data_IF_085202627548
#
_entry.id   IF_085202627548
#
_cell.length_a   1.000
_cell.length_b   1.000
_cell.length_c   1.000
_cell.angle_alpha   90.00
_cell.angle_beta   90.00
_cell.angle_gamma   90.00
#
_symmetry.space_group_name_H-M   'P 1'
#
loop_
_entity.id
_entity.type
_entity.pdbx_description
1 polymer ?
#
# COMPACT_ATOMS: atom_id res chain seq x y z
N UNK A 1 19.17 23.21 -15.88
CA UNK A 1 17.62 23.30 -14.93
C UNK A 1 16.68 23.40 -16.06
N UNK A 2 15.80 22.49 -15.93
CA UNK A 2 15.13 22.22 -16.84
C UNK A 2 13.75 21.90 -16.15
N UNK A 3 12.99 23.56 -16.53
CA UNK A 3 11.43 23.59 -16.04
C UNK A 3 11.35 22.92 -17.32
N UNK A 4 9.98 21.64 -16.21
CA UNK A 4 8.67 21.33 -17.24
C UNK A 4 7.52 21.14 -17.04
N UNK A 5 6.79 22.13 -17.69
CA UNK A 5 5.47 22.58 -17.80
C UNK A 5 4.37 21.79 -17.20
N UNK A 6 3.36 21.47 -16.69
CA UNK A 6 2.56 20.97 -16.63
C UNK A 6 1.32 20.55 -18.33
N UNK A 7 0.82 19.98 -18.71
CA UNK A 7 -0.11 19.37 -19.49
C UNK A 7 -0.70 20.79 -20.15
N UNK A 8 -1.55 20.92 -18.87
CA UNK A 8 -2.11 22.04 -19.05
C UNK A 8 -1.76 23.77 -19.32
N UNK A 9 -0.51 23.71 -18.84
CA UNK A 9 0.36 24.91 -18.51
C UNK A 9 1.05 25.01 -20.47
N UNK A 10 1.11 24.04 -20.40
CA UNK A 10 1.83 24.03 -22.08
C UNK A 10 1.02 23.68 -22.99
N UNK A 11 -0.09 23.36 -23.12
CA UNK A 11 -1.50 23.54 -23.64
C UNK A 11 -1.77 25.18 -24.19
N UNK A 12 -2.24 25.75 -22.77
CA UNK A 12 -1.94 27.38 -22.92
C UNK A 12 -1.18 27.96 -23.93
N UNK A 13 0.06 27.78 -23.62
CA UNK A 13 1.57 28.00 -23.99
C UNK A 13 1.79 27.61 -25.29
N UNK A 14 1.16 26.75 -25.69
CA UNK A 14 1.20 26.07 -27.70
C UNK A 14 -0.34 26.50 -28.02
N UNK A 15 -1.19 26.80 -27.41
CA UNK A 15 -2.71 27.16 -28.03
C UNK A 15 -2.54 27.65 -29.90
N UNK A 16 -1.43 27.84 -29.86
CA UNK A 16 -1.79 28.32 -31.29
C UNK A 16 -1.43 27.14 -32.24
N UNK A 17 -0.90 25.96 -31.58
CA UNK A 17 -0.63 25.45 -32.42
C UNK A 17 -1.30 24.03 -32.89
N UNK A 18 -2.63 24.75 -33.09
CA UNK A 18 -3.97 23.61 -33.96
C UNK A 18 -3.86 22.53 -33.74
N UNK A 19 -3.74 22.02 -32.60
CA UNK A 19 -3.78 20.18 -32.11
C UNK A 19 -5.01 19.86 -33.03
N UNK A 20 -5.11 18.92 -33.69
CA UNK A 20 -6.45 18.02 -34.50
C UNK A 20 -7.07 17.56 -33.27
N UNK A 21 -6.68 16.91 -31.72
CA UNK A 21 -7.56 16.93 -30.86
C UNK A 21 -6.40 16.50 -29.74
N UNK A 22 -7.09 16.43 -28.59
CA UNK A 22 -6.28 16.26 -27.25
C UNK A 22 -5.66 15.22 -26.91
N UNK A 23 -6.23 13.53 -27.84
CA UNK A 23 -5.11 12.68 -28.10
C UNK A 23 -3.46 13.36 -28.48
N UNK A 24 -3.67 14.01 -29.90
CA UNK A 24 -2.69 14.02 -30.31
C UNK A 24 -1.80 15.01 -29.90
N UNK A 25 -2.11 16.37 -29.11
CA UNK A 25 -1.58 17.25 -28.11
C UNK A 25 -0.27 16.34 -27.03
N UNK A 26 -1.40 15.55 -26.64
CA UNK A 26 -0.71 14.71 -25.39
C UNK A 26 0.26 13.56 -25.92
N UNK A 27 0.12 13.59 -26.83
CA UNK A 27 1.48 12.55 -27.94
C UNK A 27 2.49 13.45 -27.98
N UNK A 28 2.94 14.37 -28.62
CA UNK A 28 3.58 15.53 -28.54
C UNK A 28 4.10 16.24 -27.33
N UNK A 29 3.35 16.77 -26.36
CA UNK A 29 3.70 16.58 -24.47
C UNK A 29 5.04 15.21 -24.18
N UNK A 30 4.40 14.19 -24.57
CA UNK A 30 4.93 13.36 -23.97
C UNK A 30 6.57 13.06 -24.87
N UNK A 31 6.35 12.92 -25.80
CA UNK A 31 7.80 13.17 -26.83
C UNK A 31 8.76 14.02 -26.20
N UNK A 32 7.90 15.60 -25.90
CA UNK A 32 8.73 16.83 -25.17
C UNK A 32 9.37 16.41 -23.96
N UNK A 33 8.38 15.80 -23.12
CA UNK A 33 8.84 15.16 -21.82
C UNK A 33 9.67 14.13 -21.94
N UNK A 34 10.32 13.63 -22.54
CA UNK A 34 11.28 12.18 -22.97
C UNK A 34 12.41 12.93 -23.65
N UNK A 35 12.26 13.97 -24.19
CA UNK A 35 13.56 14.91 -24.60
C UNK A 35 14.19 15.80 -23.45
N UNK A 36 13.12 15.91 -22.96
CA UNK A 36 13.70 17.11 -22.08
C UNK A 36 14.50 16.81 -20.16
N UNK A 37 14.11 14.82 -20.26
CA UNK A 37 14.63 14.40 -19.48
C UNK A 37 15.80 13.60 -19.57
N UNK A 38 16.01 13.50 -20.78
CA UNK A 38 17.55 12.97 -21.66
C UNK A 38 18.32 13.87 -20.93
N UNK A 39 18.29 14.76 -20.90
CA UNK A 39 19.78 15.64 -20.07
C UNK A 39 19.63 15.18 -18.49
N UNK A 40 19.00 14.87 -18.02
CA UNK A 40 19.12 13.85 -16.43
C UNK A 40 19.54 12.75 -16.57
N UNK A 41 19.42 12.04 -17.75
CA UNK A 41 19.59 10.71 -17.94
C UNK A 41 21.22 10.26 -18.37
N UNK A 42 22.03 11.13 -17.98
CA UNK A 42 23.25 10.86 -17.73
C UNK A 42 23.79 10.03 -16.71
N UNK A 43 23.36 10.21 -15.86
CA UNK A 43 23.75 8.77 -14.68
C UNK A 43 23.76 7.72 -14.94
N UNK A 44 24.95 7.20 -14.25
CA UNK A 44 25.27 5.46 -14.69
C UNK A 44 24.15 4.42 -14.04
N UNK A 45 24.12 4.78 -12.80
CA UNK A 45 22.98 3.73 -12.00
C UNK A 45 21.48 4.03 -12.90
N UNK A 46 20.78 4.59 -13.53
CA UNK A 46 19.83 5.14 -13.98
C UNK A 46 19.96 4.23 -15.45
N UNK A 47 20.79 3.44 -15.97
CA UNK A 47 21.20 4.07 -17.36
C UNK A 47 20.74 2.18 -17.87
N UNK A 48 19.99 1.26 -17.30
CA UNK A 48 19.49 0.06 -17.70
C UNK A 48 18.34 -0.02 -17.86
N UNK A 49 17.05 0.56 -17.14
CA UNK A 49 16.06 0.32 -17.23
C UNK A 49 15.33 1.76 -17.42
N UNK A 50 15.72 2.67 -17.91
CA UNK A 50 15.29 3.96 -18.48
C UNK A 50 13.93 4.08 -18.69
N UNK A 51 13.68 3.54 -19.97
CA UNK A 51 12.49 3.83 -20.60
C UNK A 51 10.83 3.17 -19.74
N UNK A 52 11.26 1.57 -19.78
CA UNK A 52 10.18 1.32 -18.81
C UNK A 52 9.86 1.68 -17.73
N UNK A 53 11.15 2.21 -16.94
CA UNK A 53 10.31 3.19 -15.32
C UNK A 53 9.69 4.62 -16.04
N UNK A 54 10.36 5.18 -16.45
CA UNK A 54 9.64 6.47 -17.10
C UNK A 54 8.31 6.37 -17.23
N UNK A 55 7.81 5.34 -18.63
CA UNK A 55 6.66 5.18 -19.28
C UNK A 55 5.93 4.20 -17.58
N UNK A 56 6.25 3.58 -16.65
CA UNK A 56 5.45 3.33 -15.85
C UNK A 56 4.92 4.48 -15.02
N UNK A 57 5.99 5.32 -14.81
CA UNK A 57 5.86 6.61 -14.16
C UNK A 57 4.80 6.80 -14.56
N UNK A 58 4.97 7.55 -15.91
CA UNK A 58 4.13 8.39 -16.29
C UNK A 58 2.87 8.14 -16.69
N UNK A 59 2.67 6.72 -16.80
CA UNK A 59 1.02 5.92 -16.73
C UNK A 59 0.53 5.52 -15.47
N UNK A 60 1.58 5.83 -14.54
CA UNK A 60 0.85 5.68 -13.07
C UNK A 60 0.44 7.29 -12.55
N UNK A 61 1.22 8.18 -12.87
CA UNK A 61 0.51 9.55 -12.58
C UNK A 61 -0.71 9.64 -13.14
N UNK A 62 -0.38 9.74 -14.88
CA UNK A 62 -1.88 9.74 -15.81
C UNK A 62 -3.05 9.19 -14.99
N UNK A 63 -2.65 7.97 -14.53
CA UNK A 63 -3.94 7.09 -14.44
C UNK A 63 -4.81 7.85 -13.21
N UNK A 64 -3.99 7.78 -12.24
CA UNK A 64 -4.21 8.34 -10.70
C UNK A 64 -4.62 9.72 -10.94
N UNK A 65 -3.84 10.71 -11.85
CA UNK A 65 -5.08 11.64 -11.91
C UNK A 65 -6.19 11.50 -12.74
N UNK A 66 -6.61 10.59 -13.37
CA UNK A 66 -7.54 10.20 -14.19
C UNK A 66 -8.77 9.93 -12.92
N UNK A 67 -8.40 9.93 -12.21
CA UNK A 67 -9.39 8.91 -10.39
C UNK A 67 -9.20 9.87 -9.41
N UNK A 68 -8.58 10.60 -9.02
CA UNK A 68 -8.08 11.35 -8.18
C UNK A 68 -8.26 12.85 -8.44
N UNK A 69 -8.10 13.32 -9.48
CA UNK A 69 -7.63 14.58 -10.06
C UNK A 69 -6.14 15.16 -9.91
N UNK A 70 -5.66 15.78 -11.01
CA UNK A 70 -4.68 16.16 -10.64
C UNK A 70 -4.24 16.92 -9.79
N UNK A 71 -4.62 17.87 -8.98
CA UNK A 71 -5.03 18.41 -7.87
C UNK A 71 -4.69 17.68 -6.60
N UNK A 72 -5.11 16.79 -6.50
CA UNK A 72 -4.99 15.93 -5.51
C UNK A 72 -3.58 14.94 -5.82
N UNK A 73 -3.51 14.81 -6.79
CA UNK A 73 -1.65 13.71 -6.80
C UNK A 73 -0.54 14.99 -6.59
N UNK A 74 -0.77 15.97 -7.18
CA UNK A 74 0.49 16.96 -6.64
C UNK A 74 0.04 17.17 -5.41
N UNK A 75 -0.73 17.51 -4.70
CA UNK A 75 -1.16 17.34 -3.05
C UNK A 75 -0.13 16.42 -2.18
N UNK A 76 -0.77 14.98 -2.55
CA UNK A 76 -0.32 13.79 -2.45
C UNK A 76 1.18 13.38 -2.26
N UNK A 77 1.55 13.80 -3.77
CA UNK A 77 3.22 13.46 -3.81
C UNK A 77 4.01 14.99 -4.51
N UNK A 78 4.49 16.06 -4.01
CA UNK A 78 5.09 16.94 -4.70
C UNK A 78 5.99 17.10 -5.05
N UNK A 79 6.17 17.22 -5.81
CA UNK A 79 7.67 17.15 -6.72
C UNK A 79 9.15 17.49 -6.03
N UNK A 80 10.38 16.94 -5.96
CA UNK A 80 11.19 17.01 -5.32
C UNK A 80 11.87 18.56 -5.78
N UNK A 81 11.90 19.45 -5.34
CA UNK A 81 12.29 20.90 -5.86
C UNK A 81 13.86 20.49 -5.95
N UNK A 82 14.86 19.93 -5.52
CA UNK A 82 16.49 19.92 -5.37
C UNK A 82 16.48 18.77 -5.10
N UNK A 83 18.03 18.32 -6.01
CA UNK A 83 18.59 17.34 -6.43
C UNK A 83 18.94 16.04 -4.61
N UNK A 84 18.77 16.88 -4.01
CA UNK A 84 19.13 16.18 -2.35
C UNK A 84 17.72 15.57 -1.62
N UNK A 85 16.61 15.39 -2.62
CA UNK A 85 15.61 15.10 -2.50
C UNK A 85 15.23 14.13 -3.42
N UNK A 86 16.28 13.46 -4.17
CA UNK A 86 16.21 12.18 -4.99
C UNK A 86 15.66 10.87 -4.42
N UNK A 87 15.92 10.89 -3.09
CA UNK A 87 15.79 9.31 -2.20
C UNK A 87 14.05 9.81 -2.21
N UNK A 88 13.20 10.63 -1.55
CA UNK A 88 12.24 11.33 -1.17
C UNK A 88 11.33 10.75 -2.21
N UNK A 89 11.81 11.61 -3.29
CA UNK A 89 11.33 10.86 -4.95
C UNK A 89 11.46 9.90 -5.70
N UNK A 90 11.99 9.40 -5.29
CA UNK A 90 12.36 7.50 -5.68
C UNK A 90 10.95 6.81 -5.16
N UNK A 91 10.87 6.72 -3.70
CA UNK A 91 9.93 6.33 -2.69
C UNK A 91 8.77 6.93 -3.52
N UNK A 92 8.19 8.41 -3.28
CA UNK A 92 6.85 8.81 -4.16
C UNK A 92 6.79 8.61 -5.24
N UNK A 93 7.80 8.21 -6.05
CA UNK A 93 7.14 7.24 -7.31
C UNK A 93 7.09 5.59 -6.94
N UNK A 94 7.58 4.99 -6.72
CA UNK A 94 7.14 3.73 -6.33
C UNK A 94 5.61 3.63 -5.34
N UNK A 95 5.90 4.79 -4.67
CA UNK A 95 4.33 4.76 -3.67
C UNK A 95 2.96 5.27 -4.69
N UNK A 96 3.66 5.93 -6.01
CA UNK A 96 1.97 6.66 -7.18
C UNK A 96 2.33 5.19 -8.18
N UNK A 97 3.18 4.00 -8.20
CA UNK A 97 3.19 3.01 -9.30
C UNK A 97 2.32 2.17 -8.15
N UNK A 98 2.67 1.80 -7.08
CA UNK A 98 2.02 0.95 -6.34
C UNK A 98 0.18 1.50 -6.26
N UNK A 99 0.03 2.63 -5.95
CA UNK A 99 -1.29 2.86 -5.02
C UNK A 99 -1.87 2.78 -7.08
N UNK A 100 -1.53 3.25 -8.16
CA UNK A 100 -2.30 3.01 -9.60
C UNK A 100 -2.21 1.98 -9.86
N UNK A 101 -1.29 0.93 -9.14
CA UNK A 101 -1.65 -0.67 -9.69
C UNK A 101 -2.87 -1.39 -8.85
N UNK A 102 -2.82 -1.09 -7.61
CA UNK A 102 -3.99 -1.71 -6.68
C UNK A 102 -5.62 -0.58 -6.71
N UNK A 103 -5.50 0.65 -7.28
CA UNK A 103 -6.54 1.11 -8.56
C UNK A 103 -6.70 0.96 -9.70
N UNK A 104 -6.03 -0.08 -10.04
CA UNK A 104 -6.08 -0.60 -11.40
C UNK A 104 -7.23 -2.00 -11.26
N UNK A 105 -6.36 -3.00 -10.12
CA UNK A 105 -6.89 -4.25 -9.66
C UNK A 105 -7.83 -3.99 -9.13
N UNK A 106 -8.21 -3.26 -8.33
CA UNK A 106 -9.69 -3.36 -7.84
C UNK A 106 -10.99 -2.27 -8.35
N UNK A 107 -10.65 -2.16 -10.06
CA UNK A 107 -12.10 -1.73 -10.23
C UNK A 107 -13.44 -2.37 -10.61
N UNK A 108 -12.98 -3.79 -10.55
CA UNK A 108 -14.06 -4.31 -10.42
C UNK A 108 -14.97 -4.61 -9.12
N UNK A 109 -14.28 -4.31 -8.35
CA UNK A 109 -14.49 -4.78 -7.17
C UNK A 109 -16.32 -4.31 -6.36
N UNK A 110 -16.83 -4.44 -5.52
CA UNK A 110 -17.95 -3.77 -5.29
C UNK A 110 -17.43 -2.43 -4.39
N UNK A 111 -15.87 -2.71 -2.97
CA UNK A 111 -16.07 -1.78 -2.20
C UNK A 111 -14.90 -0.47 -2.94
N UNK A 112 -14.59 -0.91 -4.20
CA UNK A 112 -14.17 0.02 -4.89
C UNK A 112 -14.10 1.62 -4.27
N UNK A 113 -15.36 1.68 -4.51
CA UNK A 113 -15.42 3.04 -4.21
C UNK A 113 -15.68 3.67 -2.73
N UNK A 114 -15.35 2.81 -1.66
CA UNK A 114 -15.53 3.12 -0.42
C UNK A 114 -13.37 3.28 -0.40
N UNK A 115 -12.83 2.27 -0.92
CA UNK A 115 -11.11 1.97 -0.98
C UNK A 115 -11.28 3.54 -2.03
N UNK A 116 -11.28 4.31 -2.65
CA UNK A 116 -11.08 5.35 -3.38
C UNK A 116 -11.62 6.73 -2.40
N UNK A 117 -12.49 6.76 -1.78
CA UNK A 117 -12.92 7.74 -0.71
C UNK A 117 -11.88 7.87 0.21
N UNK A 118 -11.58 6.39 0.69
CA UNK A 118 -10.19 6.17 2.27
C UNK A 118 -9.56 6.58 1.44
N UNK A 119 -8.90 6.74 0.43
CA UNK A 119 -7.43 7.14 -0.15
C UNK A 119 -7.43 8.54 0.31
N UNK A 120 -8.71 9.06 -0.23
CA UNK A 120 -8.48 10.58 -1.07
C UNK A 120 -8.07 11.50 0.83
N UNK A 121 -8.93 10.65 1.87
CA UNK A 121 -8.94 11.47 2.75
C UNK A 121 -7.72 11.07 3.87
N UNK A 122 -6.95 9.91 3.60
CA UNK A 122 -5.78 9.28 4.73
C UNK A 122 -4.37 9.97 4.10
N UNK A 123 -3.26 8.89 4.68
CA UNK A 123 -1.54 8.88 4.40
C UNK A 123 -1.79 8.24 3.58
N UNK A 124 -0.98 8.49 2.23
CA UNK A 124 -0.62 7.76 1.25
C UNK A 124 0.09 6.16 1.69
N UNK A 125 0.69 6.00 2.50
CA UNK A 125 1.28 5.01 3.34
C UNK A 125 0.43 4.22 3.67
N UNK A 126 -0.31 4.68 4.89
CA UNK A 126 -1.40 3.73 5.23
C UNK A 126 -2.34 3.41 3.92
N UNK A 127 -2.93 4.51 3.05
CA UNK A 127 -4.04 3.81 2.38
C UNK A 127 -3.60 2.58 1.24
N UNK A 128 -1.42 2.47 0.67
CA UNK A 128 -1.52 1.74 -0.05
C UNK A 128 -1.10 0.54 0.53
N UNK A 129 -1.00 0.27 2.53
CA UNK A 129 -0.80 -0.78 3.27
C UNK A 129 -2.15 -1.45 3.25
N UNK A 130 -2.97 -0.91 3.36
CA UNK A 130 -4.17 -1.41 3.50
C UNK A 130 -5.05 -1.92 2.07
N UNK A 131 -4.60 -0.97 0.67
CA UNK A 131 -5.08 -2.14 -0.50
C UNK A 131 -3.91 -3.43 -0.29
N UNK A 132 -2.50 -3.23 0.08
CA UNK A 132 -2.03 -4.36 0.13
C UNK A 132 -2.72 -5.61 1.28
N UNK A 133 -3.40 -5.28 1.80
CA UNK A 133 -4.29 -6.15 3.26
C UNK A 133 -5.47 -6.53 2.16
N UNK A 134 -6.00 -5.69 1.41
CA UNK A 134 -7.06 -6.07 0.37
C UNK A 134 -6.85 -6.84 -0.56
N UNK A 135 -5.65 -6.72 -1.30
CA UNK A 135 -5.13 -7.59 -2.43
C UNK A 135 -5.05 -9.08 -1.53
N UNK A 136 -4.06 -9.16 -0.35
CA UNK A 136 -3.71 -10.21 0.31
C UNK A 136 -4.94 -11.11 0.83
N UNK A 137 -6.03 -10.53 1.04
CA UNK A 137 -7.10 -11.09 1.36
C UNK A 137 -7.88 -11.75 0.76
N UNK A 138 -8.05 -11.10 -0.93
CA UNK A 138 -8.63 -11.52 -2.16
C UNK A 138 -7.73 -12.76 -3.02
N UNK A 139 -6.89 -13.29 -1.88
CA UNK A 139 -6.23 -14.71 -2.54
C UNK A 139 -7.01 -16.27 -1.85
N UNK A 140 -8.09 -15.17 -1.17
CA UNK A 140 -8.50 -16.62 -0.13
C UNK A 140 -9.88 -16.45 -0.71
N UNK A 141 -10.63 -17.52 -0.84
CA UNK A 141 -12.43 -17.69 -1.10
C UNK A 141 -12.79 -17.29 0.36
N UNK A 142 -12.95 -16.27 0.13
CA UNK A 142 -13.66 -15.06 1.15
C UNK A 142 -14.60 -13.93 0.23
N UNK A 143 -15.67 -13.94 1.24
CA UNK A 143 -16.62 -12.44 0.71
C UNK A 143 -15.63 -11.11 1.40
N UNK A 144 -15.25 -10.39 0.76
CA UNK A 144 -14.82 -8.80 1.64
C UNK A 144 -15.62 -7.22 1.05
N UNK A 145 -15.53 -7.10 2.26
CA UNK A 145 -16.59 -5.78 2.17
C UNK A 145 -16.04 -4.40 3.05
N UNK A 146 -15.54 -3.93 2.47
CA UNK A 146 -14.99 -2.06 3.06
C UNK A 146 -16.16 -1.98 4.08
N UNK A 147 -15.74 -1.37 5.37
CA UNK A 147 -16.47 -0.51 6.70
C UNK A 147 -16.16 0.50 6.36
N UNK A 148 -17.28 1.43 6.09
CA UNK A 148 -17.80 2.57 6.33
C UNK A 148 -17.70 3.20 7.80
N UNK A 149 -16.44 4.18 8.28
CA UNK A 149 -16.62 4.79 9.15
C UNK A 149 -18.15 5.52 9.80
N UNK A 150 -18.29 4.83 10.87
CA UNK A 150 -19.66 6.02 11.60
C UNK A 150 -19.65 6.53 13.00
N UNK A 151 -18.38 6.65 12.97
CA UNK A 151 -17.57 7.43 14.25
C UNK A 151 -18.46 7.12 15.47
N UNK A 152 -18.94 5.34 15.40
CA UNK A 152 -19.23 4.89 16.67
C UNK A 152 -18.02 3.80 16.96
N UNK A 153 -17.13 3.67 18.23
CA UNK A 153 -16.62 2.74 18.11
C UNK A 153 -16.98 1.52 18.73
N UNK A 154 -16.15 0.63 18.22
CA UNK A 154 -16.44 -0.95 17.97
C UNK A 154 -17.30 -1.27 16.78
N UNK A 155 -17.39 -0.31 16.14
CA UNK A 155 -18.15 -0.76 14.39
C UNK A 155 -17.41 0.48 13.33
N UNK A 156 -16.55 0.60 13.77
CA UNK A 156 -15.46 1.35 12.51
C UNK A 156 -13.98 0.57 12.20
N UNK A 157 -13.96 -0.80 12.42
CA UNK A 157 -13.09 -1.69 11.58
C UNK A 157 -12.83 -1.24 10.17
N UNK A 158 -11.83 -2.05 9.79
CA UNK A 158 -11.45 -1.48 8.15
C UNK A 158 -12.57 -2.19 7.28
N UNK A 159 -12.40 -3.55 7.68
CA UNK A 159 -12.60 -4.64 6.34
C UNK A 159 -13.51 -5.78 7.23
N UNK A 160 -14.57 -6.26 6.46
CA UNK A 160 -15.50 -7.48 7.48
C UNK A 160 -15.20 -8.16 6.41
N UNK A 161 -14.25 -9.44 6.78
CA UNK A 161 -14.08 -10.80 5.98
C UNK A 161 -14.92 -11.70 6.37
N UNK A 162 -15.70 -12.30 5.40
CA UNK A 162 -16.83 -13.52 5.66
C UNK A 162 -16.20 -15.12 4.99
N UNK A 163 -15.93 -15.50 5.82
CA UNK A 163 -15.21 -16.92 5.82
C UNK A 163 -16.30 -17.93 5.69
N UNK A 164 -16.00 -18.80 4.68
CA UNK A 164 -17.25 -20.12 4.58
C UNK A 164 -17.77 -20.66 5.69
N UNK A 165 -16.37 -21.04 6.46
CA UNK A 165 -16.61 -22.08 7.78
C UNK A 165 -16.99 -21.24 8.94
N UNK A 166 -16.69 -20.05 8.60
CA UNK A 166 -16.41 -19.45 10.43
C UNK A 166 -17.18 -17.99 10.42
N UNK A 167 -18.25 -17.36 9.35
CA UNK A 167 -18.51 -16.20 8.97
C UNK A 167 -18.03 -15.33 9.40
N UNK A 168 -18.40 -13.96 9.58
CA UNK A 168 -17.92 -12.73 9.46
C UNK A 168 -17.10 -12.38 10.42
N UNK A 169 -15.47 -11.66 10.00
CA UNK A 169 -14.37 -11.59 10.74
C UNK A 169 -14.24 -10.35 10.75
N UNK A 170 -14.56 -9.34 11.80
CA UNK A 170 -13.55 -8.26 11.12
C UNK A 170 -12.40 -8.14 11.43
N UNK A 171 -11.58 -7.28 10.56
CA UNK A 171 -10.53 -6.83 10.29
C UNK A 171 -9.71 -5.73 10.51
N UNK A 172 -8.95 -5.06 10.95
CA UNK A 172 -8.52 -3.87 11.54
C UNK A 172 -7.19 -3.95 10.42
N UNK A 173 -7.10 -2.93 10.17
CA UNK A 173 -5.49 -2.67 9.60
C UNK A 173 -5.01 -1.45 10.40
N UNK A 174 -3.68 -1.03 10.75
CA UNK A 174 -2.57 -0.25 11.21
C UNK A 174 -1.38 -0.41 10.64
N UNK A 175 -0.65 1.09 10.06
CA UNK A 175 0.35 1.46 9.81
C UNK A 175 1.12 2.61 10.38
N UNK A 176 2.49 1.32 10.77
CA UNK A 176 3.47 2.30 11.64
C UNK A 176 4.48 2.88 10.62
N UNK A 177 4.82 4.14 10.46
CA UNK A 177 5.81 4.46 9.46
C UNK A 177 7.23 4.40 9.95
N UNK A 178 8.07 4.26 9.02
CA UNK A 178 9.22 3.56 9.50
C UNK A 178 10.19 4.30 10.51
N UNK A 179 10.14 5.29 10.27
CA UNK A 179 10.70 6.55 11.46
C UNK A 179 10.06 6.02 13.42
N UNK A 180 9.39 5.44 13.17
CA UNK A 180 8.39 5.10 14.40
C UNK A 180 9.27 4.40 15.31
N UNK A 181 9.82 5.27 16.83
CA UNK A 181 10.57 4.59 17.60
C UNK A 181 9.47 3.53 18.21
N UNK A 182 10.53 2.55 18.41
CA UNK A 182 10.21 1.26 18.91
C UNK A 182 9.92 1.18 20.68
N UNK A 183 8.98 0.72 21.27
CA UNK A 183 8.73 0.80 22.46
C UNK A 183 7.53 -0.23 22.57
N UNK A 184 7.48 -0.94 23.94
CA UNK A 184 6.40 -1.68 24.44
C UNK A 184 5.36 -1.09 24.23
N UNK A 185 5.05 0.42 25.02
CA UNK A 185 3.81 1.27 25.03
C UNK A 185 3.78 1.72 23.47
N UNK A 186 4.06 1.29 22.72
CA UNK A 186 3.95 1.97 21.19
C UNK A 186 2.81 0.55 20.58
N UNK A 187 3.45 -0.64 20.44
CA UNK A 187 3.08 -1.60 20.71
C UNK A 187 1.43 -2.05 21.06
N UNK A 188 1.94 -1.40 22.64
CA UNK A 188 0.69 -1.58 23.73
C UNK A 188 -0.48 -0.84 23.24
N UNK A 189 -0.42 0.29 22.63
CA UNK A 189 -1.03 1.53 22.46
C UNK A 189 -1.51 1.44 20.97
N UNK A 190 -0.98 0.38 19.76
CA UNK A 190 -1.28 0.15 18.99
C UNK A 190 -2.80 -1.04 18.74
N UNK A 191 -2.40 -2.01 19.26
CA UNK A 191 -3.03 -3.30 19.94
C UNK A 191 -4.51 -2.67 20.55
N UNK A 192 -4.25 -1.80 21.81
CA UNK A 192 -5.90 -1.30 22.12
C UNK A 192 -6.46 -0.23 21.24
N UNK A 193 -5.79 0.62 20.20
CA UNK A 193 -6.16 1.24 18.93
C UNK A 193 -7.14 0.51 18.35
N UNK A 194 -6.92 -0.60 17.84
CA UNK A 194 -7.39 -1.77 16.87
C UNK A 194 -8.83 -2.29 17.94
N UNK A 195 -8.15 -2.55 19.17
CA UNK A 195 -8.98 -3.15 19.87
C UNK A 195 -10.74 -1.88 20.01
N UNK A 196 -10.14 -1.23 20.20
CA UNK A 196 -11.23 -0.27 20.58
C UNK A 196 -12.11 0.07 19.10
N UNK A 197 -11.73 -0.12 17.67
CA UNK A 197 -12.25 -0.27 16.47
C UNK A 197 -13.31 -1.66 16.38
N UNK A 198 -12.71 -2.44 16.57
CA UNK A 198 -13.36 -3.89 16.49
C UNK A 198 -14.52 -4.33 17.41
N UNK A 199 -15.79 -5.13 17.34
CA UNK A 199 -16.87 -5.46 17.35
C UNK A 199 -16.49 -5.77 18.97
N UNK A 200 -17.15 -5.58 19.65
CA UNK A 200 -17.61 -6.95 21.46
C UNK A 200 -18.12 -7.47 20.95
N UNK A 201 -17.49 -8.87 21.79
CA UNK A 201 -18.27 -10.44 21.89
C UNK A 201 -18.07 -10.72 19.89
N UNK A 202 -16.47 -10.18 18.97
CA UNK A 202 -16.56 -11.22 18.18
C UNK A 202 -14.43 -11.02 18.26
N UNK A 203 -13.91 -12.28 17.43
CA UNK A 203 -13.03 -12.54 17.40
C UNK A 203 -12.47 -11.89 16.03
N UNK A 204 -11.82 -10.88 15.56
CA UNK A 204 -10.71 -10.38 14.40
C UNK A 204 -9.45 -10.70 14.21
N UNK A 205 -9.20 -10.24 13.11
CA UNK A 205 -8.17 -10.03 13.06
C UNK A 205 -6.68 -8.40 12.69
N UNK A 206 -5.55 -8.59 12.67
CA UNK A 206 -5.20 -7.10 12.98
C UNK A 206 -3.81 -7.57 12.05
N UNK A 207 -3.86 -6.60 11.08
CA UNK A 207 -2.90 -6.46 9.98
C UNK A 207 -2.26 -5.18 10.93
N UNK A 208 -0.79 -5.30 10.32
CA UNK A 208 0.38 -4.16 11.30
C UNK A 208 1.21 -4.12 10.50
N UNK A 209 1.39 -3.22 9.73
CA UNK A 209 3.01 -2.60 9.33
C UNK A 209 3.60 -2.44 10.48
N UNK A 210 4.86 -2.83 10.77
CA UNK A 210 6.14 -2.65 11.31
C UNK A 210 7.09 -2.22 10.73
N UNK A 211 7.88 -1.21 11.39
CA UNK A 211 9.10 -0.40 10.55
C UNK A 211 10.28 -1.76 10.89
N UNK A 212 10.80 -1.82 9.78
CA UNK A 212 12.30 -3.24 10.12
C UNK A 212 12.78 -3.57 11.02
N UNK A 213 13.24 -1.88 11.75
CA UNK A 213 14.09 -1.90 13.19
C UNK A 213 13.76 -2.26 14.20
N UNK A 214 12.10 -2.70 13.97
CA UNK A 214 11.47 -3.38 15.30
C UNK A 214 11.83 -4.96 15.56
N UNK A 215 11.84 -5.29 14.34
CA UNK A 215 12.46 -6.82 14.32
C UNK A 215 13.85 -7.31 13.64
N UNK A 216 14.81 -6.29 13.55
CA UNK A 216 16.37 -6.40 13.26
C UNK A 216 16.32 -8.22 13.83
N UNK A 217 17.65 -8.88 13.83
CA UNK A 217 18.26 -9.70 14.40
C UNK A 217 18.46 -9.38 16.14
N UNK A 218 18.14 -10.24 17.00
CA UNK A 218 18.27 -9.53 17.97
C UNK A 218 17.74 -8.36 19.15
N UNK A 219 15.98 -8.08 18.37
CA UNK A 219 14.98 -7.57 18.68
C UNK A 219 13.72 -8.24 18.48
N UNK A 220 13.54 -9.23 17.70
CA UNK A 220 12.17 -9.53 17.84
C UNK A 220 11.60 -10.17 18.54
N UNK A 221 12.77 -10.93 19.64
CA UNK A 221 11.75 -11.28 20.64
C UNK A 221 11.24 -9.93 21.12
N UNK A 222 11.63 -9.15 21.83
CA UNK A 222 11.31 -7.40 22.42
C UNK A 222 9.84 -7.60 21.70
N UNK A 223 9.85 -7.91 20.44
CA UNK A 223 8.67 -7.39 19.69
C UNK A 223 8.01 -8.17 20.27
N UNK A 224 7.81 -9.32 20.14
CA UNK A 224 6.75 -10.52 20.19
C UNK A 224 6.38 -10.37 21.66
N UNK A 225 7.13 -10.44 22.56
CA UNK A 225 6.93 -10.33 23.85
C UNK A 225 6.00 -9.43 24.28
N UNK A 226 6.51 -7.45 23.92
CA UNK A 226 5.21 -6.64 23.70
C UNK A 226 3.93 -6.96 22.82
N UNK A 227 4.38 -8.01 22.08
CA UNK A 227 2.91 -8.32 21.69
C UNK A 227 2.25 -8.65 22.06
N UNK A 228 2.82 -10.28 22.57
CA UNK A 228 1.84 -11.19 23.78
C UNK A 228 1.44 -10.48 24.99
N UNK A 229 2.05 -9.71 25.50
CA UNK A 229 1.42 -8.59 26.62
C UNK A 229 0.69 -7.92 26.32
N UNK A 230 0.69 -7.50 24.99
CA UNK A 230 -0.58 -6.36 24.68
C UNK A 230 -1.89 -7.18 24.37
N UNK A 231 -1.65 -8.38 24.30
CA UNK A 231 -3.02 -9.07 23.45
C UNK A 231 -3.25 -9.84 24.66
N UNK A 232 -2.77 -10.24 25.93
CA UNK A 232 -3.18 -10.88 26.72
C UNK A 232 -4.50 -9.87 27.67
N UNK A 233 -4.24 -8.83 27.00
CA UNK A 233 -5.56 -8.11 27.55
C UNK A 233 -6.54 -7.64 26.85
N UNK A 234 -6.91 -8.59 25.56
CA UNK A 234 -8.19 -8.38 24.73
C UNK A 234 -8.49 -9.93 24.68
N UNK A 235 -9.72 -10.37 24.21
CA UNK A 235 -10.20 -11.25 23.27
C UNK A 235 -10.89 -10.97 22.30
N UNK A 236 -10.35 -9.85 21.85
CA UNK A 236 -10.97 -9.38 20.57
C UNK A 236 -10.23 -9.94 18.84
N UNK A 237 -8.95 -9.93 19.30
CA UNK A 237 -7.83 -10.03 18.28
C UNK A 237 -7.51 -11.53 18.58
N UNK A 238 -7.86 -12.61 17.65
CA UNK A 238 -7.11 -13.99 17.38
C UNK A 238 -6.14 -14.26 16.98
N UNK A 239 -5.98 -12.88 15.69
CA UNK A 239 -4.49 -13.80 14.99
C UNK A 239 -4.25 -11.93 14.77
N UNK A 240 -2.70 -12.08 14.53
CA UNK A 240 -2.27 -10.58 14.24
C UNK A 240 -1.07 -11.05 13.10
N UNK A 241 -1.30 -10.32 12.10
CA UNK A 241 -0.14 -10.18 10.70
C UNK A 241 0.30 -9.70 10.82
N UNK A 242 1.73 -9.38 10.77
CA UNK A 242 2.68 -8.46 11.16
C UNK A 242 3.41 -8.40 9.77
N UNK A 243 3.42 -7.28 8.90
CA UNK A 243 4.43 -7.08 7.55
C UNK A 243 5.48 -6.38 8.07
N UNK A 244 6.62 -6.88 7.37
CA UNK A 244 8.16 -6.48 7.35
C UNK A 244 8.27 -6.83 6.11
N UNK A 245 8.91 -5.26 5.71
CA UNK A 245 9.62 -4.96 4.33
C UNK A 245 10.92 -5.18 4.66
N UNK A 246 11.40 -6.49 4.32
CA UNK A 246 13.31 -6.22 4.40
C UNK A 246 13.22 -6.66 3.47
N UNK A 247 14.68 -6.18 3.13
CA UNK A 247 15.88 -5.48 2.16
C UNK A 247 16.18 -7.53 1.75
N UNK A 248 16.33 -7.50 0.29
CA UNK A 248 17.29 -9.01 0.00
C UNK A 248 17.96 -8.59 -1.21
N UNK A 249 18.81 -9.24 -1.40
CA UNK A 249 19.61 -9.46 -2.61
C UNK A 249 19.30 -9.31 -3.90
N UNK A 250 18.53 -8.89 -4.83
CA UNK A 250 18.73 -9.82 -5.87
C UNK A 250 19.91 -9.92 -6.50
N UNK A 251 19.93 -11.43 -6.80
CA UNK A 251 21.30 -11.80 -7.55
C UNK A 251 21.53 -11.41 -9.18
N UNK A 252 19.95 -11.61 -9.40
CA UNK A 252 20.09 -11.60 -10.84
C UNK A 252 20.12 -10.30 -11.54
N UNK A 253 19.07 -9.36 -10.55
CA UNK A 253 19.62 -7.90 -11.09
C UNK A 253 20.92 -7.09 -10.59
N UNK A 254 21.28 -7.61 -9.68
CA UNK A 254 22.53 -7.09 -8.88
C UNK A 254 22.09 -5.93 -7.79
N UNK A 255 20.45 -5.84 -7.84
CA UNK A 255 19.89 -5.05 -6.90
C UNK A 255 19.63 -5.62 -5.34
N UNK A 256 19.44 -4.48 -4.25
CA UNK A 256 18.64 -4.35 -2.85
C UNK A 256 17.07 -4.21 -3.81
N UNK A 257 15.88 -5.10 -3.56
CA UNK A 257 14.97 -5.00 -3.48
C UNK A 257 14.10 -5.49 -2.10
N UNK A 258 13.21 -4.84 -2.18
CA UNK A 258 12.79 -4.81 -0.34
C UNK A 258 11.39 -6.11 -0.68
N UNK A 259 11.14 -7.11 0.04
CA UNK A 259 10.23 -7.71 0.10
C UNK A 259 9.28 -7.65 1.41
N UNK A 260 8.02 -7.75 1.37
CA UNK A 260 7.10 -8.10 2.36
C UNK A 260 6.91 -9.30 2.51
N UNK A 261 7.66 -9.63 4.35
CA UNK A 261 7.39 -10.56 4.76
C UNK A 261 6.06 -11.07 6.09
N UNK A 262 5.54 -11.55 5.65
CA UNK A 262 4.19 -11.54 6.61
C UNK A 262 4.32 -12.37 7.97
N UNK A 263 4.68 -12.33 9.01
CA UNK A 263 5.19 -12.69 10.34
C UNK A 263 3.46 -12.89 11.22
N UNK A 264 3.11 -14.13 11.09
CA UNK A 264 1.48 -14.33 12.51
C UNK A 264 2.17 -14.81 13.51
N UNK A 265 1.42 -14.12 14.56
CA UNK A 265 0.62 -14.67 15.72
C UNK A 265 -0.20 -14.86 16.26
N UNK A 266 -0.83 -15.91 16.79
CA UNK A 266 -1.97 -16.96 17.17
C UNK A 266 -2.30 -16.27 18.76
N UNK A 267 -3.34 -15.75 19.01
CA UNK A 267 -4.01 -15.49 20.67
C UNK A 267 -4.24 -16.68 20.81
N UNK A 268 -3.90 -16.68 21.80
CA UNK A 268 -4.43 -18.18 23.42
C UNK A 268 -5.82 -18.93 22.73
N UNK A 269 -6.52 -17.74 23.11
CA UNK A 269 -8.06 -17.41 23.44
C UNK A 269 -8.59 -18.04 21.67
N UNK A 270 -7.71 -17.82 20.94
CA UNK A 270 -8.32 -17.76 18.95
C UNK A 270 -8.83 -19.61 18.85
N UNK A 271 -9.82 -19.29 18.08
CA UNK A 271 -10.02 -20.81 17.71
C UNK A 271 -9.41 -21.21 16.63
N UNK A 272 -9.47 -22.74 16.67
CA UNK A 272 -8.11 -23.65 15.38
C UNK A 272 -9.31 -23.04 14.36
N UNK A 273 -10.09 -23.02 14.21
CA UNK A 273 -10.82 -22.51 12.74
C UNK A 273 -10.26 -20.69 12.22
N UNK A 274 -10.16 -20.28 12.86
CA UNK A 274 -9.74 -18.97 12.75
C UNK A 274 -8.64 -19.00 12.46
N UNK A 275 -7.75 -19.83 13.34
CA UNK A 275 -5.97 -19.93 13.24
C UNK A 275 -5.72 -21.18 11.91
N UNK A 276 -6.56 -21.82 11.17
CA UNK A 276 -6.83 -22.52 10.46
C UNK A 276 -7.03 -21.73 8.70
N UNK A 277 -7.67 -20.51 9.06
CA UNK A 277 -7.69 -19.76 7.91
C UNK A 277 -6.87 -18.90 7.63
N UNK A 278 -5.89 -18.16 9.02
CA UNK A 278 -4.89 -17.85 8.79
C UNK A 278 -3.57 -18.23 8.43
N UNK A 279 -3.53 -19.52 8.65
CA UNK A 279 -2.70 -20.33 7.86
C UNK A 279 -2.92 -20.77 6.61
N UNK A 280 -4.24 -20.70 6.16
CA UNK A 280 -4.73 -21.11 4.66
C UNK A 280 -3.77 -19.51 4.02
N UNK A 281 -4.27 -18.79 4.68
CA UNK A 281 -3.92 -16.83 4.21
C UNK A 281 -2.42 -17.28 3.82
N UNK A 282 -1.20 -17.81 4.57
CA UNK A 282 0.10 -17.85 4.41
C UNK A 282 0.51 -18.39 3.62
N UNK A 283 0.11 -19.84 3.65
CA UNK A 283 0.26 -20.49 3.08
C UNK A 283 0.23 -20.72 0.98
N UNK A 284 -1.22 -19.82 0.96
CA UNK A 284 -1.28 -18.81 -0.58
C UNK A 284 -0.08 -18.09 -0.74
N UNK A 285 0.30 -17.04 0.33
CA UNK A 285 1.23 -16.50 0.22
C UNK A 285 2.48 -16.80 -0.07
N UNK A 286 3.40 -17.54 0.18
CA UNK A 286 4.68 -18.25 0.46
C UNK A 286 4.97 -19.32 -0.64
N UNK A 287 3.29 -19.93 -1.47
CA UNK A 287 2.90 -20.32 -2.89
C UNK A 287 2.97 -19.46 -3.56
N UNK A 288 3.02 -18.14 -3.47
CA UNK A 288 2.74 -16.94 -4.03
C UNK A 288 1.28 -17.78 -5.75
N UNK A 289 0.38 -18.32 -4.65
CA UNK A 289 -1.12 -18.24 -5.89
C UNK A 289 -1.74 -17.53 -5.41
N UNK A 290 -2.25 -16.78 -6.37
CA UNK A 290 -2.97 -15.80 -6.54
C UNK A 290 -4.27 -16.20 -7.54
N UNK A 291 -5.30 -17.04 -7.54
CA UNK A 291 -6.44 -18.11 -8.43
C UNK A 291 -7.32 -16.83 -7.94
N UNK A 292 -7.87 -16.50 -6.71
CA UNK A 292 -8.51 -15.37 -7.04
C UNK A 292 -8.47 -13.82 -7.02
N UNK A 293 -7.03 -13.51 -6.72
CA UNK A 293 -6.39 -12.22 -7.01
C UNK A 293 -6.57 -11.49 -8.16
N UNK A 294 -6.77 -10.18 -8.62
CA UNK A 294 -7.54 -10.06 -10.02
C UNK A 294 -5.28 -9.71 -10.23
N UNK A 295 -5.30 -9.95 -11.61
CA UNK A 295 -3.78 -10.09 -12.70
C UNK A 295 -3.77 -8.39 -12.92
N UNK A 296 -3.02 -7.73 -12.19
CA UNK A 296 -2.27 -6.49 -12.85
C UNK A 296 -1.87 -6.15 -14.38
N UNK A 297 -1.79 -5.35 -15.47
CA UNK A 297 -1.46 -5.49 -16.29
C UNK A 297 0.20 -4.83 -16.77
N UNK A 298 0.52 -4.32 -15.17
CA UNK A 298 1.69 -3.88 -15.46
C UNK A 298 2.65 -4.89 -13.69
#
# INVERSE_FOLDING_TARGET
MIEIPTFAAWMEENRAQGFPNKATAWAVYNDRMHEGMQALFEHPEVAANRYEAAVAETAATTFLESIFGAAWVKEKFPLADNREELGPWVQQARQRQELARRVFEFQGEPWFADFLSYTKTNDIASAIFEADVLQTLMRMPAGIARVTESGVKGQDFDILLNLANIGDVPVEVKYKQDDTPFSEATVRNTVKGAVKQLPRGQVGWLFIHVPTAWVRPGRADEYHEALYEALRQTSRIGVVFTAIDKPFHDEEAGKIRHRRFWDLYKEDGASQELWGAALLLRDLLDKRWDFFAPRAPF
#
